data_IF_911968989472
#
_entry.id   IF_911968989472
#
_cell.length_a   1.000
_cell.length_b   1.000
_cell.length_c   1.000
_cell.angle_alpha   90.00
_cell.angle_beta   90.00
_cell.angle_gamma   90.00
#
_symmetry.space_group_name_H-M   'P 1'
#
loop_
_entity.id
_entity.type
_entity.pdbx_description
1 polymer ?
#
# COMPACT_ATOMS: atom_id res chain seq x y z
N UNK A 1 -58.71 2.20 -60.21
CA UNK A 1 -57.60 2.17 -60.00
C UNK A 1 -56.61 2.93 -58.88
N UNK A 2 -56.70 1.92 -58.11
CA UNK A 2 -56.29 2.51 -56.47
C UNK A 2 -54.16 2.90 -56.52
N UNK A 3 -53.64 3.79 -56.26
CA UNK A 3 -52.31 4.02 -56.22
C UNK A 3 -52.11 3.44 -54.75
N UNK A 4 -51.14 2.46 -54.74
CA UNK A 4 -50.57 2.65 -53.69
C UNK A 4 -49.12 3.22 -53.51
N UNK A 5 -49.06 3.92 -52.52
CA UNK A 5 -47.89 4.69 -52.29
C UNK A 5 -46.88 3.24 -51.16
N UNK A 6 -45.59 3.57 -51.68
CA UNK A 6 -44.69 2.58 -50.40
C UNK A 6 -44.61 3.58 -49.65
N UNK A 7 -44.88 3.15 -48.43
CA UNK A 7 -43.93 4.19 -47.32
C UNK A 7 -42.13 3.79 -46.97
N UNK A 8 -41.49 4.52 -47.47
CA UNK A 8 -40.22 4.29 -47.46
C UNK A 8 -39.75 4.63 -45.85
N UNK A 9 -39.70 3.66 -44.55
CA UNK A 9 -39.05 3.61 -43.86
C UNK A 9 -37.80 3.83 -43.91
N UNK A 10 -37.44 5.30 -43.55
CA UNK A 10 -35.80 5.45 -43.17
C UNK A 10 -35.22 4.81 -42.07
N UNK A 11 -34.91 3.89 -41.95
CA UNK A 11 -34.10 3.13 -40.66
C UNK A 11 -32.73 4.23 -40.36
N UNK A 12 -32.84 5.13 -39.88
CA UNK A 12 -31.84 5.84 -38.88
C UNK A 12 -30.95 4.97 -38.19
N UNK A 13 -30.26 4.47 -38.59
CA UNK A 13 -29.19 3.47 -37.66
C UNK A 13 -28.43 4.97 -36.84
N UNK A 14 -28.55 4.80 -35.64
CA UNK A 14 -27.59 5.31 -34.84
C UNK A 14 -26.51 4.59 -34.07
N UNK A 15 -25.95 4.64 -35.37
CA UNK A 15 -24.33 3.99 -34.30
C UNK A 15 -23.93 4.69 -33.46
N UNK A 16 -24.13 4.44 -32.35
CA UNK A 16 -23.82 4.54 -31.09
C UNK A 16 -21.87 4.54 -31.89
N UNK A 17 -21.11 5.74 -31.49
CA UNK A 17 -19.45 5.58 -31.53
C UNK A 17 -18.94 5.31 -30.62
N UNK A 18 -18.88 4.44 -30.22
CA UNK A 18 -18.05 3.92 -28.51
C UNK A 18 -17.20 4.69 -28.57
N UNK A 19 -17.31 5.68 -27.73
CA UNK A 19 -16.79 7.00 -27.12
C UNK A 19 -15.44 6.09 -26.33
N UNK A 20 -14.53 6.27 -27.40
CA UNK A 20 -12.86 5.52 -27.42
C UNK A 20 -12.62 6.68 -25.83
N UNK A 21 -12.58 5.12 -24.54
CA UNK A 21 -11.93 5.97 -23.13
C UNK A 21 -10.97 5.73 -23.30
N UNK A 22 -10.05 7.04 -23.34
CA UNK A 22 -8.48 6.77 -23.19
C UNK A 22 -7.81 5.68 -22.04
N UNK A 23 -7.42 4.81 -22.13
CA UNK A 23 -6.94 3.62 -21.02
C UNK A 23 -5.68 4.44 -20.29
N UNK A 24 -5.83 4.00 -18.92
CA UNK A 24 -5.01 4.95 -17.83
C UNK A 24 -3.91 4.33 -17.68
N UNK A 25 -2.76 5.22 -18.20
CA UNK A 25 -1.50 4.82 -18.14
C UNK A 25 -1.30 4.79 -16.39
N UNK A 26 -0.31 3.96 -15.64
CA UNK A 26 -0.63 3.98 -14.44
C UNK A 26 1.48 3.44 -13.94
N UNK A 27 2.18 4.57 -13.59
CA UNK A 27 3.52 4.12 -13.06
C UNK A 27 3.34 4.16 -11.95
N UNK A 28 3.40 3.13 -11.43
CA UNK A 28 3.45 2.51 -9.66
C UNK A 28 5.25 2.28 -9.77
N UNK A 29 5.96 3.01 -8.39
CA UNK A 29 7.26 2.64 -7.71
C UNK A 29 7.05 2.70 -6.42
N UNK A 30 7.91 1.64 -5.45
CA UNK A 30 8.70 1.87 -4.35
C UNK A 30 10.12 2.23 -4.36
N UNK A 31 10.12 3.69 -3.63
CA UNK A 31 11.05 4.21 -4.21
C UNK A 31 12.28 3.75 -2.66
N UNK A 32 11.79 3.55 -1.50
CA UNK A 32 12.73 3.23 -0.45
C UNK A 32 12.01 2.82 1.13
N UNK A 33 12.80 2.21 1.66
CA UNK A 33 12.78 1.60 3.22
C UNK A 33 13.35 3.00 4.24
N UNK A 34 12.54 3.91 4.64
CA UNK A 34 13.30 4.39 5.79
C UNK A 34 14.09 4.15 7.27
N UNK A 35 15.09 4.53 7.63
CA UNK A 35 15.40 4.48 9.03
C UNK A 35 14.38 4.91 9.74
N UNK A 36 14.56 4.22 10.97
CA UNK A 36 13.28 5.10 11.88
C UNK A 36 13.53 6.41 12.00
N UNK A 37 14.41 7.15 12.17
CA UNK A 37 14.40 8.38 11.98
C UNK A 37 13.29 8.95 10.76
N UNK A 38 13.27 8.27 9.97
CA UNK A 38 12.85 8.43 8.53
C UNK A 38 13.29 9.57 7.81
N UNK A 39 14.53 9.37 7.97
CA UNK A 39 15.57 10.73 6.91
C UNK A 39 16.73 10.03 6.69
N UNK A 40 16.74 8.70 6.52
CA UNK A 40 18.13 7.88 5.35
C UNK A 40 17.37 6.35 5.01
N UNK A 41 17.80 6.54 3.40
CA UNK A 41 17.19 4.88 3.07
C UNK A 41 18.01 4.05 3.98
N UNK A 42 17.44 2.74 4.23
CA UNK A 42 18.13 1.42 4.55
C UNK A 42 18.96 1.09 3.54
N UNK A 43 20.17 0.51 3.60
CA UNK A 43 21.09 -0.13 2.84
C UNK A 43 20.67 -0.81 2.02
N UNK A 44 20.58 -0.78 0.19
CA UNK A 44 20.44 -1.67 -0.57
C UNK A 44 22.13 -2.43 -0.91
N UNK A 45 22.06 -3.83 -0.63
CA UNK A 45 22.65 -5.63 -1.08
C UNK A 45 22.95 -4.50 -2.82
N UNK A 46 23.40 -5.50 -3.55
CA UNK A 46 23.88 -5.61 -4.60
C UNK A 46 23.10 -6.27 -5.44
N UNK A 47 21.90 -7.03 -4.64
CA UNK A 47 20.48 -7.91 -5.05
C UNK A 47 19.73 -6.87 -5.03
N UNK A 48 19.39 -5.79 -4.91
CA UNK A 48 18.42 -4.78 -4.19
C UNK A 48 17.69 -4.87 -3.24
N UNK A 49 17.95 -6.06 -2.14
CA UNK A 49 18.01 -6.25 -0.81
C UNK A 49 17.88 -5.26 -0.15
N UNK A 50 17.29 -5.01 1.15
CA UNK A 50 17.48 -3.92 2.26
C UNK A 50 17.52 -4.45 3.26
N UNK A 51 18.50 -3.88 4.06
CA UNK A 51 19.33 -4.44 5.14
C UNK A 51 18.51 -3.63 6.15
N UNK A 52 17.87 -4.35 7.19
CA UNK A 52 17.80 -3.40 8.41
C UNK A 52 18.27 -4.01 10.00
N UNK A 53 19.03 -3.38 10.84
CA UNK A 53 19.22 -3.92 12.38
C UNK A 53 18.18 -3.46 13.14
N UNK A 54 17.61 -5.04 14.07
CA UNK A 54 17.05 -5.08 14.91
C UNK A 54 17.56 -4.66 15.96
N UNK A 55 17.92 -3.39 16.87
CA UNK A 55 18.76 -3.16 17.85
C UNK A 55 18.11 -3.36 18.85
N UNK A 56 16.67 -3.05 19.29
CA UNK A 56 15.66 -3.24 20.53
C UNK A 56 14.81 -4.34 20.74
N UNK A 57 15.08 -4.48 22.07
CA UNK A 57 14.39 -5.92 23.10
C UNK A 57 13.16 -5.07 23.43
N UNK A 58 11.99 -5.78 23.14
CA UNK A 58 10.56 -5.71 23.62
C UNK A 58 9.92 -5.15 22.70
N UNK A 59 10.19 -4.08 21.67
CA UNK A 59 9.19 -2.86 21.07
C UNK A 59 9.48 -2.98 19.54
N UNK A 60 8.49 -3.65 18.82
CA UNK A 60 8.35 -3.29 17.43
C UNK A 60 9.28 -1.63 16.50
N UNK A 61 9.97 -1.95 15.99
CA UNK A 61 10.29 -0.61 15.27
C UNK A 61 9.84 -0.18 13.91
N UNK A 62 8.88 0.40 13.76
CA UNK A 62 7.99 0.83 12.57
C UNK A 62 9.03 2.05 11.73
N UNK A 63 9.77 1.34 10.82
CA UNK A 63 10.27 2.15 9.41
C UNK A 63 9.38 2.03 8.14
N UNK A 64 9.48 3.51 7.50
CA UNK A 64 9.10 4.09 6.92
C UNK A 64 8.76 3.32 5.66
N UNK A 65 8.26 3.04 4.34
CA UNK A 65 8.22 2.81 3.19
C UNK A 65 7.57 3.57 2.35
N UNK A 66 8.45 4.25 1.44
CA UNK A 66 7.78 5.24 0.66
C UNK A 66 7.64 4.92 -0.87
N UNK A 67 7.06 5.40 -1.67
CA UNK A 67 6.93 5.03 -2.63
C UNK A 67 5.97 6.15 -3.27
N UNK A 68 6.02 6.24 -4.98
CA UNK A 68 4.64 7.02 -5.96
C UNK A 68 3.75 6.37 -7.17
N UNK A 69 3.04 6.72 -6.92
CA UNK A 69 2.00 6.79 -8.24
C UNK A 69 1.78 7.88 -8.68
N UNK A 70 1.79 7.72 -10.13
CA UNK A 70 1.46 8.92 -11.36
C UNK A 70 0.12 8.39 -12.09
N UNK A 71 -0.50 8.86 -12.86
CA UNK A 71 -1.80 8.44 -13.82
C UNK A 71 -1.49 9.48 -15.11
N UNK A 72 -0.93 8.41 -15.94
CA UNK A 72 -0.72 9.41 -17.20
C UNK A 72 0.52 10.18 -17.14
N UNK A 73 1.39 10.08 -16.24
CA UNK A 73 2.63 10.70 -15.95
C UNK A 73 2.13 11.95 -14.83
N UNK A 74 1.18 12.18 -14.50
CA UNK A 74 0.79 13.64 -13.21
C UNK A 74 0.47 12.81 -12.21
N UNK A 75 0.28 13.56 -11.36
CA UNK A 75 -0.75 13.60 -9.98
C UNK A 75 -1.66 12.98 -10.12
N UNK A 76 -2.42 11.61 -9.13
CA UNK A 76 -3.43 11.40 -9.11
C UNK A 76 -4.11 12.15 -8.52
N UNK A 77 -5.83 12.07 -9.22
CA UNK A 77 -6.98 12.96 -9.04
C UNK A 77 -8.21 12.32 -9.01
N UNK A 78 -8.45 11.31 -8.22
CA UNK A 78 -8.56 11.27 -6.95
C UNK A 78 -7.24 10.89 -6.56
N UNK A 79 -7.36 10.49 -5.17
CA UNK A 79 -6.27 9.43 -4.54
C UNK A 79 -6.11 7.88 -4.50
N UNK A 80 -5.58 7.62 -5.17
CA UNK A 80 -5.61 6.45 -5.57
C UNK A 80 -4.96 5.65 -4.58
N UNK A 81 -5.74 4.04 -4.30
CA UNK A 81 -5.14 3.21 -3.05
C UNK A 81 -4.79 1.99 -3.31
N UNK A 82 -3.92 1.68 -2.48
CA UNK A 82 -2.53 0.65 -2.43
C UNK A 82 -2.91 0.30 -1.11
N UNK A 83 -2.65 -1.20 -1.83
CA UNK A 83 -3.05 -2.16 -0.98
C UNK A 83 -1.32 -3.11 -0.42
N UNK A 84 -1.21 -3.55 0.91
CA UNK A 84 0.13 -4.07 1.57
C UNK A 84 -0.32 -4.72 1.98
N UNK A 85 0.84 -6.04 1.93
CA UNK A 85 0.66 -7.57 2.36
C UNK A 85 1.94 -7.93 3.04
N UNK A 86 2.26 -8.34 4.26
CA UNK A 86 3.37 -9.21 4.21
C UNK A 86 3.61 -10.60 4.59
N UNK A 87 4.57 -10.88 4.67
CA UNK A 87 4.97 -12.75 4.75
C UNK A 87 5.08 -12.56 6.21
N UNK A 88 5.46 -11.69 7.19
CA UNK A 88 5.92 -11.50 8.84
C UNK A 88 4.63 -11.14 9.27
N UNK A 89 4.07 -11.84 10.47
CA UNK A 89 2.56 -11.76 11.52
C UNK A 89 3.30 -11.86 12.94
N UNK A 90 2.80 -11.50 13.71
CA UNK A 90 3.23 -11.01 15.14
C UNK A 90 1.53 -12.39 14.98
N UNK A 91 2.46 -12.80 16.37
CA UNK A 91 1.25 -13.95 17.02
C UNK A 91 0.75 -13.30 18.00
N UNK A 92 -0.94 -12.55 18.37
CA UNK A 92 -1.25 -12.32 20.09
C UNK A 92 -1.64 -13.54 19.93
N UNK A 93 -1.50 -14.01 20.99
CA UNK A 93 -2.58 -14.83 22.35
C UNK A 93 -3.66 -14.19 22.33
N UNK A 94 -4.55 -14.58 23.18
CA UNK A 94 -5.97 -14.51 23.65
C UNK A 94 -5.63 -14.28 25.17
N UNK A 95 -5.84 -13.12 25.70
CA UNK A 95 -5.32 -12.63 26.90
C UNK A 95 -3.81 -11.89 27.22
N UNK A 96 -3.34 -11.98 26.22
CA UNK A 96 -1.68 -11.36 26.40
C UNK A 96 -1.98 -10.02 25.99
N UNK A 97 -1.65 -9.27 26.82
CA UNK A 97 -1.12 -7.90 26.79
C UNK A 97 -0.25 -7.39 25.40
N UNK A 98 -0.49 -7.19 24.69
CA UNK A 98 0.35 -6.33 23.54
C UNK A 98 0.81 -4.91 24.51
N UNK A 99 2.11 -5.41 25.27
CA UNK A 99 2.48 -4.16 25.95
C UNK A 99 2.84 -3.40 25.07
N UNK A 100 2.72 -1.59 25.34
CA UNK A 100 3.17 -0.77 24.19
C UNK A 100 3.30 -0.81 22.70
N UNK A 101 2.12 -1.70 22.04
CA UNK A 101 2.27 -1.04 20.84
C UNK A 101 1.71 0.18 20.73
N UNK A 102 3.04 1.23 20.45
CA UNK A 102 2.33 2.54 19.68
C UNK A 102 1.47 1.77 18.76
N UNK A 103 0.26 2.87 18.58
CA UNK A 103 -0.43 2.67 17.17
C UNK A 103 0.00 3.54 16.02
N UNK A 104 0.26 3.61 15.01
CA UNK A 104 1.08 4.40 14.06
C UNK A 104 -0.58 4.90 13.85
N UNK A 105 -1.22 5.99 13.65
CA UNK A 105 -2.20 6.60 13.63
C UNK A 105 -1.58 7.64 11.95
N UNK A 106 -2.06 7.39 10.54
CA UNK A 106 -1.80 7.97 9.80
C UNK A 106 -2.82 8.69 9.52
N UNK A 107 -2.52 9.98 9.37
CA UNK A 107 -3.31 10.94 8.68
C UNK A 107 -3.35 10.94 7.03
N UNK A 108 -4.36 10.06 6.96
CA UNK A 108 -4.29 10.34 4.99
C UNK A 108 -4.50 11.01 4.51
N UNK A 109 -5.18 12.62 5.03
CA UNK A 109 -5.13 13.88 4.62
C UNK A 109 -3.63 14.62 4.10
N UNK A 110 -3.24 14.61 5.29
CA UNK A 110 -1.39 15.35 5.63
C UNK A 110 -0.39 14.60 5.47
N UNK A 111 -0.30 13.22 4.95
CA UNK A 111 0.61 12.29 4.95
C UNK A 111 1.50 12.29 6.48
N UNK A 112 0.88 13.18 7.20
CA UNK A 112 1.34 12.69 8.79
C UNK A 112 1.71 11.73 9.74
N UNK A 113 2.22 11.28 10.02
CA UNK A 113 2.38 10.12 11.02
C UNK A 113 2.68 10.10 12.09
N UNK A 114 1.68 10.38 12.85
CA UNK A 114 1.42 10.25 14.46
C UNK A 114 1.23 9.13 15.43
N UNK A 115 2.42 8.72 16.05
CA UNK A 115 2.17 7.79 17.15
C UNK A 115 1.51 7.89 18.36
N UNK A 116 0.15 6.74 18.91
CA UNK A 116 -1.13 7.26 19.86
C UNK A 116 -0.13 6.15 20.69
N UNK A 117 0.13 6.63 21.49
CA UNK A 117 0.15 5.46 22.39
C UNK A 117 -1.37 5.33 23.55
N UNK A 118 -1.75 4.50 22.56
CA UNK A 118 -3.14 3.58 23.26
C UNK A 118 -2.72 2.89 24.14
N UNK A 119 -3.14 2.85 24.93
CA UNK A 119 -3.75 1.30 26.10
C UNK A 119 -3.18 0.04 25.26
N UNK A 120 -3.07 -0.85 25.94
CA UNK A 120 -2.58 -2.45 25.99
C UNK A 120 -3.82 -3.15 24.43
N UNK A 121 -3.44 -3.18 23.71
CA UNK A 121 -4.21 -3.77 23.16
C UNK A 121 -4.67 -5.25 23.58
N UNK A 122 -5.77 -5.43 24.22
CA UNK A 122 -5.83 -6.84 24.80
C UNK A 122 -6.58 -7.64 23.56
N UNK A 123 -6.12 -9.12 23.01
CA UNK A 123 -7.29 -9.60 22.24
C UNK A 123 -7.92 -10.16 23.00
N UNK A 124 -9.16 -10.39 22.18
CA UNK A 124 -9.78 -11.68 23.08
C UNK A 124 -10.05 -12.84 22.46
N UNK A 125 -9.20 -12.78 21.30
CA UNK A 125 -9.12 -14.37 20.11
C UNK A 125 -7.78 -14.12 20.11
N UNK A 126 -7.02 -15.22 19.75
CA UNK A 126 -5.84 -15.73 18.75
C UNK A 126 -5.64 -15.47 17.76
N UNK A 127 -4.80 -14.03 16.89
CA UNK A 127 -4.98 -13.57 15.87
C UNK A 127 -3.95 -13.38 15.66
N UNK A 128 -3.21 -13.18 14.28
CA UNK A 128 -1.80 -12.67 12.68
C UNK A 128 -2.37 -11.15 12.89
N UNK A 129 -1.34 -10.62 13.45
CA UNK A 129 -0.85 -9.03 13.28
C UNK A 129 -0.12 -9.44 12.14
N UNK A 130 -0.27 -8.43 11.02
CA UNK A 130 0.53 -8.44 10.00
C UNK A 130 1.88 -7.22 10.35
N UNK A 131 3.07 -7.62 9.83
CA UNK A 131 3.91 -6.35 10.43
C UNK A 131 4.32 -4.95 9.68
N UNK A 132 2.46 -5.41 8.07
CA UNK A 132 2.47 -4.00 7.87
C UNK A 132 0.91 -3.34 8.22
N UNK A 133 0.64 -1.97 7.18
CA UNK A 133 -0.60 -1.55 6.61
C UNK A 133 -1.16 -2.29 6.36
N UNK A 134 -2.49 -2.57 6.15
CA UNK A 134 -3.27 -2.89 4.82
C UNK A 134 -3.05 -2.12 3.81
N UNK A 135 -3.50 -0.93 3.81
CA UNK A 135 -3.77 0.16 2.76
C UNK A 135 -3.04 1.47 2.97
N UNK A 136 -2.56 2.07 1.86
CA UNK A 136 -2.59 3.47 2.03
C UNK A 136 -3.69 4.03 0.95
N UNK A 137 -3.48 5.73 1.35
CA UNK A 137 -4.15 6.31 -0.40
C UNK A 137 -2.90 7.08 -0.90
N UNK A 138 -2.52 7.44 -2.23
CA UNK A 138 -1.59 8.24 -2.31
C UNK A 138 -1.90 9.78 -2.24
N UNK A 139 -0.80 10.86 -2.12
CA UNK A 139 -1.40 12.10 -0.98
C UNK A 139 -1.23 12.75 -2.47
N UNK A 140 -1.32 14.56 -2.70
CA UNK A 140 -1.66 15.10 -3.36
C UNK A 140 -0.66 15.30 -4.06
N UNK A 141 0.90 14.74 -4.18
CA UNK A 141 1.59 14.62 -5.49
C UNK A 141 1.95 13.17 -5.54
N UNK A 142 1.12 12.17 -5.63
CA UNK A 142 1.51 10.83 -5.79
C UNK A 142 2.21 10.16 -4.78
N UNK A 143 2.78 10.88 -3.50
CA UNK A 143 3.54 10.03 -3.05
C UNK A 143 2.69 8.99 -2.44
N UNK A 144 3.27 7.78 -1.77
CA UNK A 144 2.53 6.65 -0.82
C UNK A 144 3.60 6.17 0.27
N UNK A 145 2.91 6.18 1.04
CA UNK A 145 3.49 6.12 2.46
C UNK A 145 3.02 4.44 2.78
N UNK A 146 3.53 3.97 3.60
CA UNK A 146 2.94 2.69 4.54
C UNK A 146 4.61 2.51 5.81
N UNK A 147 4.11 1.22 6.11
CA UNK A 147 4.93 1.00 7.50
C UNK A 147 5.41 -0.55 7.26
N UNK A 148 6.73 -0.43 7.99
CA UNK A 148 6.73 -2.15 8.20
C UNK A 148 7.29 -2.19 9.72
N UNK A 149 6.52 -2.90 10.54
CA UNK A 149 6.87 -3.20 11.78
C UNK A 149 7.78 -4.26 12.15
N UNK A 150 8.87 -4.67 11.89
CA UNK A 150 9.33 -6.58 12.34
C UNK A 150 9.12 -6.17 13.55
N UNK A 151 9.56 -7.34 14.47
CA UNK A 151 10.25 -7.20 15.72
C UNK A 151 11.66 -8.52 15.94
N UNK A 152 12.54 -8.58 17.13
CA UNK A 152 13.07 -8.87 17.33
C UNK A 152 13.40 -10.92 16.77
N UNK A 153 12.27 -11.40 17.05
CA UNK A 153 12.03 -12.21 16.85
C UNK A 153 12.33 -13.31 15.85
N UNK A 154 11.57 -12.38 14.33
CA UNK A 154 12.07 -11.95 12.80
C UNK A 154 13.54 -12.04 12.40
N UNK A 155 14.45 -12.06 13.20
CA UNK A 155 15.62 -11.50 13.10
C UNK A 155 16.02 -12.66 12.07
N UNK A 156 17.06 -13.11 11.23
CA UNK A 156 17.51 -13.97 10.18
C UNK A 156 16.52 -14.59 9.07
N UNK A 157 14.89 -13.82 9.34
CA UNK A 157 14.16 -13.70 8.03
C UNK A 157 13.95 -12.94 7.59
N UNK A 158 13.16 -12.81 6.33
CA UNK A 158 13.74 -11.28 5.25
C UNK A 158 11.62 -11.43 4.79
N UNK A 159 11.56 -10.08 5.15
CA UNK A 159 10.34 -9.59 5.29
C UNK A 159 10.47 -9.10 3.67
N UNK A 160 9.26 -9.53 3.07
CA UNK A 160 8.66 -9.31 1.83
C UNK A 160 7.89 -8.83 2.20
N UNK A 161 7.31 -6.93 1.76
CA UNK A 161 6.10 -6.43 1.30
C UNK A 161 5.83 -6.01 -0.13
N UNK A 162 4.13 -6.93 0.08
CA UNK A 162 3.73 -7.00 -1.42
C UNK A 162 2.57 -5.70 -1.21
N UNK A 163 3.17 -4.69 -2.35
CA UNK A 163 2.41 -3.28 -2.62
C UNK A 163 1.22 -3.67 -3.98
N UNK A 164 0.69 -3.84 -4.23
CA UNK A 164 -0.55 -3.69 -4.64
C UNK A 164 -1.44 -2.26 -5.15
N UNK A 165 -1.13 -2.10 -6.52
CA UNK A 165 -2.25 -1.14 -6.90
C UNK A 165 -3.11 -1.97 -8.10
N UNK A 166 -4.54 -1.97 -7.11
CA UNK A 166 -5.78 -2.61 -8.15
C UNK A 166 -6.38 -2.45 -8.84
N UNK A 167 -6.47 -0.88 -9.29
CA UNK A 167 -6.91 -0.52 -10.91
C UNK A 167 -6.12 -1.07 -12.12
N UNK A 168 -4.71 -0.91 -12.19
CA UNK A 168 -3.77 -1.17 -12.66
C UNK A 168 -3.29 -2.72 -12.48
N UNK A 169 -3.73 -3.46 -11.74
CA UNK A 169 -3.17 -4.53 -11.28
C UNK A 169 -1.35 -4.78 -11.32
N UNK A 170 -0.71 -3.82 -10.54
CA UNK A 170 0.41 -3.79 -10.57
C UNK A 170 1.07 -4.03 -9.13
N UNK A 171 2.19 -4.92 -9.21
CA UNK A 171 2.79 -5.68 -8.03
C UNK A 171 4.00 -5.00 -8.04
N UNK A 172 4.39 -4.42 -6.74
CA UNK A 172 5.79 -4.71 -6.03
C UNK A 172 6.20 -5.58 -5.00
N UNK A 173 7.12 -6.17 -5.16
CA UNK A 173 7.83 -7.02 -3.78
C UNK A 173 8.95 -5.62 -3.53
N UNK A 174 8.63 -5.73 -1.92
CA UNK A 174 10.04 -5.20 -1.60
C UNK A 174 10.38 -5.71 -0.34
N UNK A 175 11.52 -6.46 -0.46
CA UNK A 175 12.50 -7.46 0.31
C UNK A 175 13.89 -7.32 1.31
N UNK A 176 13.22 -6.86 3.12
CA UNK A 176 14.10 -6.32 3.64
C UNK A 176 14.65 -7.76 4.55
N UNK A 177 16.29 -7.81 4.75
CA UNK A 177 16.61 -8.73 5.63
C UNK A 177 16.64 -8.17 6.87
N UNK A 178 16.48 -8.71 7.72
CA UNK A 178 16.48 -8.49 9.36
C UNK A 178 17.24 -9.08 9.86
N UNK A 179 18.54 -8.38 10.70
CA UNK A 179 19.63 -8.65 11.17
C UNK A 179 19.87 -8.26 12.63
#
# INVERSE_FOLDING_TARGET
MKRLIPLLILFSACTKEDEYIPQKEYTFTIDSVLTRDGLRSLPKDQNGLYHLKITTIGTPQSHRVTGRILVNGKEPLPPEKISFESNLFWWVRRGDTVANITQAYINYFTGQFTLVNLPPLVSNKDELVPTTNFASYSGTKGEINTIIAPIREMIGDTLVLKSTHSLSNKIIYTKVVLE
#
